data_IF_029072692967
#
_entry.id   IF_029072692967
#
_cell.length_a   1.000
_cell.length_b   1.000
_cell.length_c   1.000
_cell.angle_alpha   90.00
_cell.angle_beta   90.00
_cell.angle_gamma   90.00
#
_symmetry.space_group_name_H-M   'P 1'
#
loop_
_entity.id
_entity.type
_entity.pdbx_description
1 polymer ?
#
# COMPACT_ATOMS: atom_id res chain seq x y z
N UNK A 1 20.80 -11.08 -31.31
CA UNK A 1 21.23 -10.24 -30.33
C UNK A 1 19.58 -10.17 -29.77
N UNK A 2 18.58 -10.18 -30.21
CA UNK A 2 17.04 -9.74 -29.35
C UNK A 2 16.88 -10.86 -28.45
N UNK A 3 16.92 -12.07 -28.91
CA UNK A 3 16.94 -13.40 -28.04
C UNK A 3 17.88 -13.88 -27.20
N UNK A 4 19.10 -13.36 -26.94
CA UNK A 4 19.81 -13.22 -25.71
C UNK A 4 19.46 -12.39 -24.46
N UNK A 5 19.07 -10.80 -25.28
CA UNK A 5 18.50 -9.75 -24.42
C UNK A 5 17.51 -10.43 -23.90
N UNK A 6 16.52 -10.94 -24.57
CA UNK A 6 15.43 -11.72 -23.38
C UNK A 6 15.41 -12.95 -22.76
N UNK A 7 16.58 -14.00 -23.16
CA UNK A 7 16.98 -14.36 -22.03
C UNK A 7 17.44 -13.81 -20.93
N UNK A 8 18.16 -12.62 -20.70
CA UNK A 8 18.42 -12.30 -19.56
C UNK A 8 17.82 -11.75 -19.15
N UNK A 9 17.13 -10.99 -19.37
CA UNK A 9 15.07 -10.59 -18.49
C UNK A 9 14.66 -12.37 -18.07
N UNK A 10 14.91 -13.11 -19.05
CA UNK A 10 14.17 -14.52 -18.29
C UNK A 10 14.73 -14.85 -16.70
N UNK A 11 16.58 -14.84 -17.19
CA UNK A 11 17.33 -15.22 -15.76
C UNK A 11 16.92 -14.51 -15.04
N UNK A 12 16.98 -13.14 -15.12
CA UNK A 12 16.84 -11.88 -14.01
C UNK A 12 15.52 -12.48 -13.44
N UNK A 13 14.45 -12.23 -13.75
CA UNK A 13 13.52 -12.26 -13.21
C UNK A 13 12.95 -13.81 -12.73
N UNK A 14 13.86 -14.89 -12.89
CA UNK A 14 13.28 -16.45 -12.54
C UNK A 14 14.26 -16.17 -11.02
N UNK A 15 15.72 -15.31 -10.86
CA UNK A 15 16.07 -15.34 -10.06
C UNK A 15 15.91 -14.68 -8.86
N UNK A 16 15.47 -13.51 -9.41
CA UNK A 16 14.83 -12.66 -8.65
C UNK A 16 13.20 -12.88 -8.01
N UNK A 17 12.62 -13.86 -8.54
CA UNK A 17 11.14 -14.21 -8.21
C UNK A 17 11.25 -15.73 -7.44
N UNK A 18 12.49 -16.41 -7.21
CA UNK A 18 12.39 -18.05 -6.90
C UNK A 18 11.70 -18.75 -7.61
N UNK A 19 11.91 -18.34 -8.86
CA UNK A 19 11.44 -19.58 -9.81
C UNK A 19 9.66 -19.85 -10.02
N UNK A 20 9.04 -18.68 -9.45
CA UNK A 20 7.57 -18.46 -9.69
C UNK A 20 7.16 -17.75 -10.93
N UNK A 21 7.96 -16.75 -10.89
CA UNK A 21 7.43 -15.78 -11.91
C UNK A 21 6.26 -14.56 -11.23
N UNK A 22 5.78 -13.90 -12.10
CA UNK A 22 4.54 -13.07 -11.95
C UNK A 22 3.14 -13.61 -11.97
N UNK A 23 3.08 -14.77 -12.53
CA UNK A 23 2.27 -15.26 -13.09
C UNK A 23 2.10 -16.64 -13.82
N UNK A 24 1.49 -17.73 -13.92
CA UNK A 24 1.48 -19.03 -14.34
C UNK A 24 2.04 -19.02 -15.96
N UNK A 25 1.17 -18.31 -16.45
CA UNK A 25 1.82 -18.37 -17.64
C UNK A 25 3.27 -18.14 -18.08
N UNK A 26 3.65 -16.47 -17.38
CA UNK A 26 4.62 -16.43 -17.37
C UNK A 26 5.92 -17.69 -16.84
N UNK A 27 5.50 -18.14 -15.96
CA UNK A 27 6.26 -19.09 -15.08
C UNK A 27 5.99 -20.44 -16.16
N UNK A 28 5.51 -20.54 -16.85
CA UNK A 28 5.58 -21.78 -17.90
C UNK A 28 6.01 -21.77 -19.30
N UNK A 29 6.12 -20.65 -19.64
CA UNK A 29 7.11 -19.90 -20.59
C UNK A 29 8.23 -19.70 -20.54
N UNK A 30 8.77 -19.01 -19.45
CA UNK A 30 10.02 -19.18 -19.14
C UNK A 30 10.78 -20.67 -18.29
N UNK A 31 10.29 -20.96 -17.86
CA UNK A 31 10.50 -22.67 -17.62
C UNK A 31 10.67 -23.18 -19.24
N UNK A 32 10.41 -23.01 -19.97
CA UNK A 32 10.43 -24.18 -21.42
C UNK A 32 11.59 -23.30 -21.91
N UNK A 33 11.66 -21.76 -21.86
CA UNK A 33 12.83 -21.21 -22.70
C UNK A 33 14.05 -21.90 -21.85
N UNK A 34 14.37 -21.56 -20.36
CA UNK A 34 15.58 -22.30 -19.98
C UNK A 34 15.44 -23.56 -19.75
N UNK A 35 14.14 -24.66 -20.29
CA UNK A 35 14.55 -26.16 -21.34
C UNK A 35 15.31 -25.83 -22.10
N UNK A 36 14.76 -24.69 -23.62
CA UNK A 36 15.14 -25.20 -24.55
C UNK A 36 16.93 -24.26 -24.79
N UNK A 37 17.37 -23.67 -24.02
CA UNK A 37 18.30 -23.80 -23.34
C UNK A 37 19.15 -24.41 -22.97
N UNK A 38 19.18 -25.19 -22.03
CA UNK A 38 19.84 -26.48 -21.44
C UNK A 38 18.99 -26.90 -20.26
N UNK A 39 18.47 -28.33 -21.03
CA UNK A 39 17.53 -29.38 -20.14
C UNK A 39 18.18 -29.74 -18.83
N UNK A 40 19.26 -29.82 -18.85
CA UNK A 40 20.42 -29.99 -17.48
C UNK A 40 20.46 -29.17 -16.49
N UNK A 41 20.12 -27.71 -16.93
CA UNK A 41 20.58 -26.37 -16.23
C UNK A 41 19.95 -26.60 -15.02
N UNK A 42 20.61 -25.45 -13.58
CA UNK A 42 19.80 -25.75 -12.47
C UNK A 42 18.74 -24.37 -12.60
N UNK A 43 18.83 -23.34 -13.36
CA UNK A 43 17.55 -23.14 -13.79
C UNK A 43 15.89 -23.95 -14.38
N UNK A 44 16.37 -24.74 -15.06
CA UNK A 44 15.61 -25.71 -15.50
C UNK A 44 15.07 -26.54 -14.18
N UNK A 45 16.07 -26.98 -13.04
CA UNK A 45 15.57 -27.94 -11.96
C UNK A 45 14.57 -26.91 -11.38
N UNK A 46 15.08 -25.97 -11.05
CA UNK A 46 14.50 -24.70 -10.05
C UNK A 46 12.74 -24.40 -10.71
N UNK A 47 12.77 -24.55 -11.54
CA UNK A 47 11.52 -24.30 -12.25
C UNK A 47 10.41 -25.38 -11.97
N UNK A 48 11.18 -26.53 -12.52
CA UNK A 48 10.38 -28.01 -12.21
C UNK A 48 10.38 -28.32 -10.22
N UNK A 49 10.90 -27.98 -9.71
CA UNK A 49 10.56 -27.54 -8.37
C UNK A 49 9.35 -26.64 -8.09
N UNK A 50 9.45 -25.74 -8.23
CA UNK A 50 8.00 -24.91 -8.19
C UNK A 50 6.49 -25.55 -9.08
N UNK A 51 6.70 -25.92 -10.00
CA UNK A 51 5.46 -26.72 -10.53
C UNK A 51 4.46 -26.41 -9.72
N UNK A 52 4.25 -26.82 -8.43
CA UNK A 52 3.23 -27.36 -7.50
C UNK A 52 3.00 -26.10 -6.53
N UNK A 53 3.55 -25.48 -6.68
CA UNK A 53 3.20 -24.05 -5.92
C UNK A 53 2.14 -23.40 -6.71
N UNK A 54 2.30 -23.52 -7.99
CA UNK A 54 0.73 -23.07 -8.97
C UNK A 54 -0.38 -24.31 -9.41
N UNK A 55 -0.56 -25.40 -8.30
CA UNK A 55 -1.26 -26.48 -8.70
C UNK A 55 -2.02 -26.55 -7.68
N UNK A 56 -3.80 -26.09 -7.85
CA UNK A 56 -4.76 -26.68 -6.43
C UNK A 56 -5.68 -27.57 -6.66
N UNK A 57 -5.61 -28.40 -5.71
CA UNK A 57 -6.80 -29.56 -6.11
C UNK A 57 -7.74 -28.95 -5.43
N UNK A 58 -8.94 -28.80 -6.21
CA UNK A 58 -10.44 -28.54 -5.97
C UNK A 58 -10.98 -29.24 -5.85
N UNK A 59 -12.66 -29.33 -5.53
CA UNK A 59 -13.38 -29.84 -5.95
C UNK A 59 -13.66 -31.10 -7.21
N UNK A 60 -13.54 -30.39 -8.17
CA UNK A 60 -13.24 -30.89 -9.69
C UNK A 60 -12.10 -31.34 -9.89
N UNK A 61 -11.11 -31.21 -9.37
CA UNK A 61 -10.12 -31.82 -9.62
C UNK A 61 -8.66 -30.76 -9.76
N UNK A 62 -7.64 -31.52 -9.98
CA UNK A 62 -6.17 -30.37 -9.90
C UNK A 62 -6.49 -29.32 -11.10
N UNK A 63 -6.41 -27.73 -10.49
CA UNK A 63 -6.04 -26.65 -11.45
C UNK A 63 -5.09 -26.23 -11.18
N UNK A 64 -4.50 -25.08 -12.54
CA UNK A 64 -3.76 -24.11 -11.89
C UNK A 64 -4.15 -23.11 -12.08
N UNK A 65 -3.59 -22.59 -10.38
CA UNK A 65 -4.08 -20.95 -10.55
C UNK A 65 -3.47 -20.08 -11.72
N UNK A 66 -3.77 -19.23 -11.23
CA UNK A 66 -3.57 -17.62 -12.31
C UNK A 66 -2.30 -17.24 -11.67
N UNK A 67 -2.16 -16.91 -10.26
CA UNK A 67 -1.13 -16.57 -9.70
C UNK A 67 -0.45 -17.71 -8.79
N UNK A 68 0.41 -17.66 -7.92
CA UNK A 68 1.19 -18.01 -6.93
C UNK A 68 -0.27 -18.36 -5.57
N UNK A 69 -1.06 -17.80 -5.75
CA UNK A 69 -1.81 -17.50 -5.11
C UNK A 69 -2.54 -16.29 -4.36
N UNK A 70 -3.93 -15.99 -3.49
CA UNK A 70 -4.50 -15.20 -3.31
C UNK A 70 -4.16 -14.53 -1.84
N UNK A 71 -3.28 -15.31 -0.53
CA UNK A 71 -3.42 -15.88 0.29
C UNK A 71 -2.99 -14.27 1.30
N UNK A 72 -2.09 -12.98 0.58
CA UNK A 72 -2.07 -12.30 1.88
C UNK A 72 -2.84 -10.98 1.27
N UNK A 73 -3.71 -11.26 0.63
CA UNK A 73 -5.05 -10.03 -0.62
C UNK A 73 -6.30 -10.84 0.59
N UNK A 74 -6.22 -12.03 0.71
CA UNK A 74 -7.77 -12.59 1.13
C UNK A 74 -7.31 -12.27 2.49
N UNK A 75 -5.91 -12.63 3.17
CA UNK A 75 -5.60 -12.33 4.86
C UNK A 75 -6.59 -10.85 5.37
N UNK A 76 -5.51 -9.91 4.08
CA UNK A 76 -5.81 -8.55 4.51
C UNK A 76 -7.18 -8.04 4.82
N UNK A 77 -7.75 -8.57 3.45
CA UNK A 77 -9.56 -8.03 3.19
C UNK A 77 -10.40 -9.22 4.67
N UNK A 78 -9.90 -9.89 4.52
CA UNK A 78 -10.48 -10.81 5.84
C UNK A 78 -10.59 -10.29 6.85
N UNK A 79 -9.13 -10.05 7.29
CA UNK A 79 -8.73 -8.55 8.81
C UNK A 79 -9.80 -7.71 9.01
N UNK A 80 -9.49 -7.06 7.32
CA UNK A 80 -10.52 -5.41 7.93
C UNK A 80 -12.03 -5.94 7.79
N UNK A 81 -12.52 -6.78 7.05
CA UNK A 81 -13.72 -7.27 7.21
C UNK A 81 -13.99 -7.84 9.07
N UNK A 82 -13.62 -8.63 9.50
CA UNK A 82 -13.63 -9.03 10.89
C UNK A 82 -13.52 -7.79 11.53
N UNK A 83 -12.33 -6.94 11.91
CA UNK A 83 -12.52 -5.60 12.66
C UNK A 83 -13.66 -4.52 12.36
N UNK A 84 -14.26 -4.42 11.52
CA UNK A 84 -15.28 -3.64 11.03
C UNK A 84 -16.68 -4.29 11.85
N UNK A 85 -16.78 -5.55 11.89
CA UNK A 85 -17.67 -5.79 12.44
C UNK A 85 -18.06 -6.07 14.13
N UNK A 86 -16.70 -5.51 14.52
CA UNK A 86 -16.59 -5.28 15.82
C UNK A 86 -15.95 -6.18 16.94
N UNK A 87 -16.27 -7.62 16.23
CA UNK A 87 -15.78 -8.74 16.98
C UNK A 87 -14.12 -9.32 16.99
N UNK A 88 -13.22 -8.25 17.19
CA UNK A 88 -11.98 -7.98 17.34
C UNK A 88 -11.43 -8.89 18.68
N UNK A 89 -12.19 -8.95 19.57
CA UNK A 89 -12.10 -9.27 21.08
C UNK A 89 -12.05 -11.02 20.82
N UNK A 90 -13.43 -11.61 20.06
CA UNK A 90 -13.65 -13.02 19.54
C UNK A 90 -12.73 -13.58 18.98
N UNK A 91 -12.20 -12.75 17.94
CA UNK A 91 -11.18 -13.39 17.09
C UNK A 91 -9.67 -12.92 17.23
N UNK A 92 -9.35 -12.58 18.60
CA UNK A 92 -7.98 -11.70 18.99
C UNK A 92 -6.80 -12.35 18.50
N UNK A 93 -6.91 -13.86 19.05
CA UNK A 93 -5.60 -15.09 18.81
C UNK A 93 -5.31 -15.54 16.90
N UNK A 94 -6.90 -15.05 16.45
CA UNK A 94 -6.81 -15.12 14.83
C UNK A 94 -5.74 -14.07 14.21
N UNK A 95 -6.36 -13.04 14.78
CA UNK A 95 -5.93 -11.72 14.06
C UNK A 95 -4.48 -11.50 14.79
N UNK A 96 -4.15 -12.25 15.93
CA UNK A 96 -2.40 -12.24 16.00
C UNK A 96 -1.69 -12.86 15.22
N UNK A 97 -1.97 -14.03 14.73
CA UNK A 97 -1.41 -15.30 14.18
C UNK A 97 -1.57 -14.14 12.60
N UNK A 98 -2.66 -13.65 12.10
CA UNK A 98 -3.09 -13.12 10.83
C UNK A 98 -1.46 -12.11 10.68
N UNK A 99 -1.54 -10.96 11.65
CA UNK A 99 -1.00 -9.68 11.87
C UNK A 99 0.55 -10.50 11.60
N UNK A 100 0.89 -12.11 12.43
CA UNK A 100 2.19 -12.03 12.16
C UNK A 100 2.64 -12.73 10.65
N UNK A 101 1.27 -13.60 9.79
CA UNK A 101 1.60 -13.58 8.34
C UNK A 101 1.52 -12.05 7.62
N UNK A 102 0.98 -11.46 8.03
CA UNK A 102 1.58 -10.01 7.23
C UNK A 102 3.04 -9.51 7.40
N UNK A 103 3.27 -9.43 8.52
CA UNK A 103 4.60 -9.41 8.52
C UNK A 103 5.60 -10.45 7.91
N UNK A 104 5.63 -11.87 8.23
CA UNK A 104 5.88 -12.23 7.68
C UNK A 104 6.19 -12.16 5.62
N UNK A 105 5.11 -12.17 5.58
CA UNK A 105 5.03 -11.90 3.83
C UNK A 105 5.57 -10.55 3.18
N UNK A 106 5.90 -9.66 4.36
CA UNK A 106 6.64 -8.17 3.86
C UNK A 106 7.92 -8.20 3.14
N UNK A 107 7.78 -7.98 1.68
CA UNK A 107 8.59 -7.49 1.17
C UNK A 107 10.30 -6.45 1.66
N UNK A 108 10.98 -7.48 2.39
CA UNK A 108 12.28 -6.50 2.78
C UNK A 108 13.49 -6.21 2.46
N UNK A 109 13.01 -6.80 1.02
CA UNK A 109 14.97 -6.76 0.03
C UNK A 109 14.09 -5.89 -1.52
N UNK A 110 15.09 -4.96 -2.14
CA UNK A 110 14.23 -4.95 -3.19
C UNK A 110 15.13 -6.02 -4.45
N UNK A 111 14.29 -6.23 -5.66
CA UNK A 111 15.55 -6.93 -6.51
C UNK A 111 16.86 -6.80 -6.78
N UNK A 112 17.56 -7.83 -7.46
CA UNK A 112 19.15 -7.37 -7.47
C UNK A 112 19.25 -6.42 -8.61
N UNK A 113 20.59 -5.61 -8.56
CA UNK A 113 20.78 -4.47 -9.71
C UNK A 113 20.23 -3.49 -9.67
N UNK A 114 20.24 -2.87 -10.47
CA UNK A 114 19.42 -1.36 -10.89
C UNK A 114 18.15 -1.24 -11.37
N UNK A 115 17.17 -1.37 -10.55
CA UNK A 115 15.83 -1.65 -11.07
C UNK A 115 15.31 -0.50 -12.26
N UNK A 116 16.03 0.32 -13.04
CA UNK A 116 15.78 1.09 -14.25
C UNK A 116 15.67 -0.34 -15.15
N UNK A 117 17.30 -0.86 -15.31
CA UNK A 117 17.64 -1.43 -16.52
C UNK A 117 16.54 -3.05 -16.32
N UNK A 118 15.93 -3.39 -15.78
CA UNK A 118 15.27 -4.30 -15.44
C UNK A 118 13.79 -3.91 -15.93
N UNK A 119 13.15 -2.82 -15.77
CA UNK A 119 11.82 -2.32 -15.65
C UNK A 119 11.08 -2.84 -14.75
N UNK A 120 12.04 -2.65 -13.54
CA UNK A 120 11.43 -2.95 -11.84
C UNK A 120 10.80 -1.69 -11.12
N UNK A 121 10.16 -2.12 -10.58
CA UNK A 121 9.75 -0.88 -9.39
C UNK A 121 10.44 -0.74 -8.04
N UNK A 122 11.14 -0.35 -7.46
CA UNK A 122 10.96 -0.46 -6.37
C UNK A 122 9.95 -1.22 -4.95
N UNK A 123 10.54 -2.33 -4.91
CA UNK A 123 9.78 -2.92 -3.72
C UNK A 123 10.33 -3.45 -2.41
N UNK A 124 11.57 -3.00 -2.19
CA UNK A 124 11.87 -2.75 -0.85
C UNK A 124 10.64 -1.83 0.31
N UNK A 125 10.20 -2.05 1.12
CA UNK A 125 9.58 -1.72 1.90
C UNK A 125 8.32 -0.31 1.35
N UNK A 126 7.47 -0.62 0.68
CA UNK A 126 6.39 0.22 0.65
C UNK A 126 5.99 0.15 1.82
N UNK A 127 6.19 -0.56 3.51
CA UNK A 127 5.99 0.06 4.67
C UNK A 127 7.42 0.44 5.51
N UNK A 128 8.11 0.32 4.94
CA UNK A 128 9.33 0.74 5.69
C UNK A 128 10.75 1.86 5.34
N UNK A 129 10.65 2.91 4.05
CA UNK A 129 10.88 3.84 3.69
C UNK A 129 9.99 4.71 4.63
N UNK A 130 10.28 5.05 5.54
CA UNK A 130 9.57 6.10 6.36
C UNK A 130 8.11 5.42 7.08
N UNK A 131 8.14 4.81 8.14
CA UNK A 131 6.90 5.23 8.87
C UNK A 131 6.50 6.63 9.69
N UNK A 132 6.77 7.33 9.20
CA UNK A 132 6.39 8.57 9.24
C UNK A 132 5.68 9.65 7.88
N UNK A 133 5.46 8.96 6.83
CA UNK A 133 5.13 9.68 5.35
C UNK A 133 3.51 9.05 4.98
N UNK A 134 2.85 8.50 5.76
CA UNK A 134 1.82 8.13 5.18
C UNK A 134 1.43 9.18 3.92
N UNK A 135 2.10 10.38 3.87
CA UNK A 135 1.98 11.69 2.79
C UNK A 135 2.79 11.40 1.69
N UNK A 136 3.93 10.40 1.42
CA UNK A 136 5.05 10.76 0.16
C UNK A 136 4.46 10.43 -1.16
N UNK A 137 3.19 9.79 -1.28
CA UNK A 137 2.77 10.38 -2.62
C UNK A 137 2.30 11.21 -2.99
N UNK A 138 1.69 12.06 -1.93
CA UNK A 138 0.95 13.41 -2.12
C UNK A 138 2.36 14.49 -1.49
N UNK A 139 3.37 14.52 -1.33
CA UNK A 139 4.28 15.46 -1.05
C UNK A 139 4.08 16.39 -2.30
N UNK A 140 4.62 18.14 -1.79
CA UNK A 140 4.16 19.20 -2.50
C UNK A 140 5.69 19.88 -2.60
N UNK A 141 6.13 19.56 -3.78
CA UNK A 141 7.82 20.14 -3.96
C UNK A 141 7.93 21.39 -4.41
N UNK A 142 6.69 22.57 -4.72
CA UNK A 142 6.64 23.52 -5.10
C UNK A 142 6.20 23.39 -6.65
N UNK A 143 5.70 22.74 -7.64
CA UNK A 143 5.59 22.24 -8.36
C UNK A 143 4.77 21.56 -8.75
N UNK A 144 3.46 21.98 -9.53
CA UNK A 144 2.10 21.29 -10.29
C UNK A 144 1.38 21.79 -9.44
N UNK A 145 1.08 22.93 -8.80
CA UNK A 145 0.09 23.47 -7.38
C UNK A 145 -1.17 22.55 -7.64
N UNK A 146 -2.17 22.81 -8.76
CA UNK A 146 -3.19 22.51 -9.27
C UNK A 146 -3.51 20.63 -8.61
N UNK A 147 -2.63 20.23 -9.68
CA UNK A 147 -2.62 18.43 -9.43
C UNK A 147 -2.36 18.14 -7.80
N UNK A 148 -1.10 18.31 -7.23
CA UNK A 148 -1.17 18.98 -5.69
C UNK A 148 -2.41 18.95 -5.12
N UNK A 149 -3.43 19.97 -5.01
CA UNK A 149 -4.01 20.46 -4.64
C UNK A 149 -5.66 19.55 -5.23
N UNK A 150 -5.69 19.29 -6.37
CA UNK A 150 -7.07 18.28 -6.06
C UNK A 150 -6.79 16.79 -5.58
N UNK A 151 -5.70 16.50 -5.38
CA UNK A 151 -5.24 15.01 -4.81
C UNK A 151 -4.87 15.19 -3.32
N UNK A 152 -4.73 16.54 -2.51
CA UNK A 152 -4.79 17.07 -1.31
C UNK A 152 -6.58 16.98 -1.37
N UNK A 153 -7.41 17.32 -1.88
CA UNK A 153 -8.85 17.61 -1.83
C UNK A 153 -9.29 16.34 -1.35
N UNK A 154 -9.28 15.42 -2.61
CA UNK A 154 -9.49 14.00 -2.49
C UNK A 154 -9.18 13.40 -1.36
N UNK A 155 -7.97 13.34 -0.55
CA UNK A 155 -7.50 12.82 0.13
C UNK A 155 -8.40 13.41 1.49
N UNK A 156 -8.87 14.83 1.57
CA UNK A 156 -9.33 15.75 2.71
C UNK A 156 -11.02 15.25 2.65
N UNK A 157 -11.15 14.87 1.88
CA UNK A 157 -12.77 14.39 1.74
C UNK A 157 -12.75 12.77 1.71
N UNK A 158 -11.75 12.07 1.75
CA UNK A 158 -11.89 10.81 2.06
C UNK A 158 -11.86 10.47 3.51
N UNK A 159 -11.28 11.59 4.18
CA UNK A 159 -10.85 11.39 6.00
C UNK A 159 -11.80 12.74 6.48
N UNK A 160 -13.28 12.85 5.42
CA UNK A 160 -14.50 14.02 6.23
C UNK A 160 -13.98 15.05 6.73
N UNK A 161 -12.88 15.66 6.61
CA UNK A 161 -12.40 16.84 7.20
C UNK A 161 -12.21 18.25 6.17
N UNK A 162 -12.46 17.59 4.55
CA UNK A 162 -12.67 18.62 4.02
C UNK A 162 -14.02 20.21 3.71
N UNK A 163 -14.79 19.33 4.58
CA UNK A 163 -15.74 20.69 4.79
C UNK A 163 -15.51 21.60 5.45
N UNK A 164 -14.31 21.48 6.67
CA UNK A 164 -13.99 22.29 7.60
C UNK A 164 -13.45 23.71 6.17
N UNK A 165 -12.95 23.03 5.19
CA UNK A 165 -12.15 24.43 4.30
C UNK A 165 -13.44 25.55 3.62
N UNK A 166 -14.38 25.13 3.64
CA UNK A 166 -15.42 25.75 3.31
C UNK A 166 -16.62 26.24 3.81
N UNK A 167 -15.78 26.13 5.66
CA UNK A 167 -17.62 26.67 6.48
C UNK A 167 -16.76 27.31 7.45
N UNK A 168 -17.48 28.46 7.65
CA UNK A 168 -17.13 29.50 8.70
C UNK A 168 -17.30 28.67 10.38
N UNK A 169 -16.43 29.40 11.09
CA UNK A 169 -16.52 28.52 12.29
C UNK A 169 -18.29 28.95 13.21
N UNK A 170 -18.37 28.34 13.79
CA UNK A 170 -19.77 27.95 14.49
C UNK A 170 -19.59 29.06 15.62
N UNK A 171 -20.36 30.41 15.98
CA UNK A 171 -20.63 31.49 16.87
C UNK A 171 -21.60 31.15 18.03
N UNK A 172 -21.24 30.46 18.99
CA UNK A 172 -22.40 30.26 20.04
C UNK A 172 -23.38 31.88 20.49
N UNK A 173 -24.48 31.94 20.59
CA UNK A 173 -25.26 33.11 20.71
C UNK A 173 -25.09 33.24 22.63
N UNK A 174 -25.32 34.42 22.77
CA UNK A 174 -25.03 33.97 24.62
C UNK A 174 -26.54 34.36 25.24
N UNK A 175 -27.43 34.14 24.00
CA UNK A 175 -29.04 34.28 24.68
C UNK A 175 -29.61 33.10 24.11
N UNK A 176 -28.86 32.19 23.62
CA UNK A 176 -29.33 30.35 23.56
C UNK A 176 -30.01 29.78 24.80
N UNK A 177 -30.88 28.89 24.65
CA UNK A 177 -31.57 28.15 25.43
C UNK A 177 -30.30 26.92 25.70
N UNK A 178 -30.23 26.87 27.03
CA UNK A 178 -29.20 25.40 27.47
C UNK A 178 -28.74 24.21 26.37
N UNK A 179 -29.69 23.66 25.91
CA UNK A 179 -30.14 22.72 25.32
C UNK A 179 -29.07 22.91 24.37
N UNK A 180 -29.37 23.77 23.33
CA UNK A 180 -29.10 24.76 22.25
C UNK A 180 -27.68 25.03 22.26
N UNK A 181 -27.35 25.88 23.26
CA UNK A 181 -25.72 25.83 23.47
C UNK A 181 -24.72 24.96 23.74
N UNK A 182 -25.70 23.71 24.62
CA UNK A 182 -24.87 22.57 24.59
C UNK A 182 -24.47 21.67 23.31
N UNK A 183 -25.44 21.47 22.98
CA UNK A 183 -25.04 20.81 21.22
C UNK A 183 -24.26 21.54 20.33
N UNK A 184 -24.32 23.03 20.57
CA UNK A 184 -23.75 23.94 19.61
C UNK A 184 -21.88 23.89 20.20
N UNK A 185 -21.96 23.66 21.60
CA UNK A 185 -20.49 23.76 21.89
C UNK A 185 -19.89 22.65 21.77
N UNK A 186 -20.56 21.22 21.42
CA UNK A 186 -20.35 19.89 20.58
C UNK A 186 -19.94 20.30 19.42
N UNK A 187 -20.46 20.78 18.93
CA UNK A 187 -20.45 20.83 17.19
C UNK A 187 -19.08 21.53 16.86
N UNK A 188 -19.20 22.63 17.82
CA UNK A 188 -18.10 23.36 17.79
C UNK A 188 -16.44 22.84 18.48
N UNK A 189 -16.81 22.27 19.39
CA UNK A 189 -15.62 20.92 19.72
C UNK A 189 -14.94 19.96 18.43
N UNK A 190 -16.05 19.35 17.85
CA UNK A 190 -15.29 18.82 16.84
C UNK A 190 -15.02 19.40 15.79
N UNK A 191 -15.51 20.78 15.36
CA UNK A 191 -15.45 21.46 14.19
C UNK A 191 -13.40 21.79 14.24
N UNK A 192 -12.93 22.32 15.64
CA UNK A 192 -12.25 22.39 16.05
C UNK A 192 -11.14 21.44 16.03
N UNK A 193 -11.48 20.08 16.50
CA UNK A 193 -10.88 18.78 16.57
C UNK A 193 -10.76 18.98 14.69
N UNK A 194 -11.44 18.77 13.71
CA UNK A 194 -11.41 18.37 12.50
C UNK A 194 -10.54 19.39 11.54
N UNK A 195 -10.50 20.71 12.16
CA UNK A 195 -9.75 21.79 11.85
C UNK A 195 -8.60 21.85 12.17
N UNK A 196 -7.90 20.96 13.19
CA UNK A 196 -7.01 20.76 13.59
C UNK A 196 -5.71 19.92 12.74
N UNK A 197 -7.37 18.47 12.51
CA UNK A 197 -6.23 17.26 12.11
C UNK A 197 -6.17 18.07 9.71
N UNK A 198 -7.51 18.79 9.83
CA UNK A 198 -6.97 18.86 8.28
C UNK A 198 -6.03 19.91 8.35
N UNK A 199 -5.50 20.72 9.00
CA UNK A 199 -4.00 22.07 8.89
C UNK A 199 -3.07 20.92 8.78
N UNK A 200 -2.97 19.68 9.52
CA UNK A 200 -1.81 18.61 9.62
C UNK A 200 -1.80 17.81 8.68
N UNK A 201 -2.98 17.66 8.22
CA UNK A 201 -2.58 16.81 6.65
C UNK A 201 -2.36 17.98 5.58
N UNK A 202 -2.74 18.86 5.61
CA UNK A 202 -2.10 19.95 4.55
C UNK A 202 -0.53 19.86 5.09
N UNK A 203 -0.28 20.49 6.04
CA UNK A 203 1.11 20.90 6.54
C UNK A 203 2.11 19.35 6.04
N UNK A 204 1.60 18.31 6.46
CA UNK A 204 2.38 17.07 6.06
C UNK A 204 2.45 16.80 4.59
N UNK A 205 1.51 16.94 3.66
CA UNK A 205 1.83 17.04 2.65
C UNK A 205 2.34 18.22 1.84
N UNK A 206 3.39 18.69 2.64
CA UNK A 206 4.19 19.83 2.01
C UNK A 206 5.61 19.51 2.12
N UNK A 207 6.83 19.91 1.47
CA UNK A 207 8.42 19.47 1.77
C UNK A 207 8.54 20.27 3.05
N UNK A 208 9.77 19.55 3.58
CA UNK A 208 10.12 20.11 4.85
C UNK A 208 10.44 21.84 4.61
N UNK A 209 10.95 22.09 3.85
CA UNK A 209 10.84 23.66 3.54
C UNK A 209 10.15 24.87 3.61
N UNK A 210 8.79 24.04 2.86
CA UNK A 210 7.42 24.95 2.89
C UNK A 210 6.69 24.35 4.10
N UNK A 211 6.86 23.04 4.70
CA UNK A 211 6.44 23.23 6.01
C UNK A 211 6.76 24.07 7.28
N UNK A 212 8.12 24.22 6.95
CA UNK A 212 8.83 25.14 8.25
C UNK A 212 8.14 26.67 8.10
N UNK A 213 8.24 26.98 6.77
CA UNK A 213 7.59 28.38 6.22
C UNK A 213 6.63 28.36 6.53
N UNK A 214 4.90 27.33 6.63
CA UNK A 214 3.76 27.67 6.72
C UNK A 214 3.52 26.94 8.20
N UNK A 215 4.46 26.35 9.02
CA UNK A 215 3.96 25.80 10.27
C UNK A 215 4.14 26.79 11.48
N UNK A 216 2.97 27.04 12.22
CA UNK A 216 2.65 28.45 13.06
C UNK A 216 3.68 27.86 14.38
N UNK A 217 4.10 26.91 14.29
CA UNK A 217 5.09 26.39 15.39
C UNK A 217 6.90 27.00 14.90
N UNK A 218 7.19 27.89 15.62
CA UNK A 218 8.53 28.07 15.45
C UNK A 218 8.87 27.07 15.99
N UNK A 219 10.36 26.84 15.57
CA UNK A 219 11.90 26.08 15.37
C UNK A 219 12.37 26.15 16.72
N UNK A 220 13.07 25.48 17.58
CA UNK A 220 13.80 26.42 18.83
C UNK A 220 15.07 25.95 18.56
#
# INVERSE_FOLDING_TARGET
KALCHVMKHIHYKDENTNYICIATVSKVLNMVCCWLENPNSQAFKRHISRIKDDLWVAEDGMKMQSYGGSQLWDTVLSIQAILATNLKDEYGSMLKKANNFIKFSQITTNSSGTPSDWYRHISKDITSSNRNDLNKPFRFEGNHFKHWQQKMMFSLTMRKVAYVLNTDILVVPEDAEKEVKDKMTMELALWNENDYLCKNFILNGLADNLYDYYSPYKSA
#
